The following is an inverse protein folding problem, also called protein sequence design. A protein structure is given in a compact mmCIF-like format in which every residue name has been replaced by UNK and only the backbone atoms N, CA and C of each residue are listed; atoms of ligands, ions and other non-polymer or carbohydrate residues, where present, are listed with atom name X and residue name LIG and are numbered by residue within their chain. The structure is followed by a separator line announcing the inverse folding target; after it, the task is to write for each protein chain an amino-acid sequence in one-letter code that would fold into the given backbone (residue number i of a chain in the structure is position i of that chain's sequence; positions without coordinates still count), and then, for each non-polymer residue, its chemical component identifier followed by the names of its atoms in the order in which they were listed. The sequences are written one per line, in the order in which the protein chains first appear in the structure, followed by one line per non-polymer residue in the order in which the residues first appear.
data_IF_305873390381
#
_entry.id   IF_305873390381
#
_cell.length_a   1.000
_cell.length_b   1.000
_cell.length_c   1.000
_cell.angle_alpha   90.00
_cell.angle_beta   90.00
_cell.angle_gamma   90.00
#
_symmetry.space_group_name_H-M   'P 1'
#
loop_
_entity.id
_entity.type
_entity.pdbx_description
1 polymer ?
#
# COMPACT_ATOMS: atom_id res chain seq x y z
N UNK A 1 4.27 15.28 -15.19
CA UNK A 1 3.58 14.39 -13.85
C UNK A 1 4.28 13.07 -14.37
N UNK A 2 5.20 12.36 -13.78
CA UNK A 2 5.94 11.12 -13.60
C UNK A 2 5.26 9.65 -13.17
N UNK A 3 5.39 8.50 -13.13
CA UNK A 3 5.67 7.58 -12.26
C UNK A 3 7.00 7.58 -11.53
N UNK A 4 7.23 8.20 -9.97
CA UNK A 4 8.04 8.50 -9.82
C UNK A 4 8.43 6.92 -8.37
N UNK A 5 7.57 6.50 -7.61
CA UNK A 5 7.83 5.14 -7.04
C UNK A 5 6.21 3.98 -7.32
N UNK A 6 7.40 2.83 -7.77
CA UNK A 6 6.21 1.85 -7.37
C UNK A 6 6.24 0.93 -6.92
N UNK A 7 5.33 0.51 -5.63
CA UNK A 7 5.12 -0.21 -4.18
C UNK A 7 4.47 -1.44 -4.53
N UNK A 8 4.76 -2.73 -3.92
CA UNK A 8 4.11 -3.70 -3.62
C UNK A 8 4.38 -4.28 -2.69
N UNK A 9 2.75 -4.92 -1.82
CA UNK A 9 2.75 -5.41 -0.59
C UNK A 9 1.97 -6.69 -0.70
N UNK A 10 2.91 -7.60 -0.89
CA UNK A 10 2.17 -9.01 -1.23
C UNK A 10 1.43 -9.18 0.09
N UNK A 11 1.65 -9.26 0.96
CA UNK A 11 1.49 -9.57 2.26
C UNK A 11 0.48 -8.03 3.09
N UNK A 12 -0.84 -8.11 3.64
CA UNK A 12 -1.04 -6.84 4.13
C UNK A 12 -0.43 -6.65 5.66
N UNK A 13 -0.78 -5.41 5.91
CA UNK A 13 -0.20 -5.18 6.98
C UNK A 13 1.57 -5.07 7.69
N UNK A 14 2.07 -5.55 6.27
CA UNK A 14 4.01 -6.08 6.15
C UNK A 14 4.44 -4.63 5.72
N UNK A 15 5.80 -4.31 5.48
CA UNK A 15 6.49 -3.42 4.88
C UNK A 15 6.04 -4.10 3.43
N UNK A 16 6.20 -3.28 2.32
CA UNK A 16 6.52 -3.67 0.94
C UNK A 16 7.53 -3.73 0.48
N UNK A 17 8.05 -3.80 -0.96
CA UNK A 17 8.95 -3.69 -1.94
C UNK A 17 8.59 -2.86 -2.80
N UNK A 18 9.92 -1.98 -3.18
CA UNK A 18 9.88 -1.01 -4.27
C UNK A 18 10.44 -1.78 -5.29
N UNK A 19 9.65 -1.32 -6.40
CA UNK A 19 9.89 -2.12 -7.75
C UNK A 19 10.09 -0.79 -9.05
N UNK A 20 10.83 -1.39 -10.10
CA UNK A 20 11.45 -1.09 -11.33
C UNK A 20 9.87 -0.81 -12.28
N UNK A 21 9.06 -1.68 -12.39
CA UNK A 21 7.88 -2.34 -13.16
C UNK A 21 6.95 -3.00 -12.55
N UNK A 22 5.71 -2.52 -12.78
CA UNK A 22 4.57 -2.97 -12.10
C UNK A 22 3.24 -3.30 -13.49
N UNK A 23 3.35 -4.27 -13.50
CA UNK A 23 1.51 -5.13 -14.25
C UNK A 23 0.29 -4.63 -13.66
N UNK A 24 -0.28 -3.96 -14.05
CA UNK A 24 -1.12 -3.45 -13.52
C UNK A 24 -2.94 -5.02 -14.34
N UNK A 25 -3.03 -5.17 -13.37
CA UNK A 25 -4.63 -5.99 -13.62
C UNK A 25 -5.91 -5.27 -13.09
N UNK A 26 -7.04 -6.14 -13.19
CA UNK A 26 -8.42 -5.19 -13.25
C UNK A 26 -8.39 -5.17 -11.41
N UNK A 27 -7.68 -5.79 -10.96
CA UNK A 27 -7.61 -6.30 -9.39
C UNK A 27 -6.72 -5.60 -8.88
N UNK A 28 -5.92 -4.68 -9.28
CA UNK A 28 -4.56 -3.82 -9.13
C UNK A 28 -3.44 -4.37 -9.70
N UNK A 29 -2.06 -4.38 -8.75
CA UNK A 29 -0.55 -4.57 -9.03
C UNK A 29 -0.60 -5.69 -9.18
N UNK A 30 -0.19 -6.62 -9.53
CA UNK A 30 0.19 -8.18 -9.72
C UNK A 30 0.41 -8.85 -8.75
N UNK A 31 0.24 -9.78 -7.95
CA UNK A 31 0.80 -10.11 -6.59
C UNK A 31 0.91 -9.09 -5.40
N UNK A 32 -0.03 -7.93 -5.10
CA UNK A 32 -0.21 -6.98 -4.57
C UNK A 32 -1.48 -7.91 -3.44
N UNK A 33 -0.98 -8.02 -2.17
CA UNK A 33 -2.12 -8.38 -0.75
C UNK A 33 -2.91 -9.60 -1.31
N UNK A 34 -1.65 -10.49 -1.57
CA UNK A 34 -2.01 -11.97 -1.84
C UNK A 34 -2.25 -12.72 -0.24
N UNK A 35 -1.88 -12.09 0.51
CA UNK A 35 -1.59 -12.74 2.13
C UNK A 35 -2.27 -12.13 3.29
N UNK A 36 -2.46 -12.23 3.93
CA UNK A 36 -2.71 -11.56 5.48
C UNK A 36 -2.85 -12.45 6.87
N UNK A 37 -2.63 -11.89 7.76
CA UNK A 37 -2.40 -12.35 9.13
C UNK A 37 -3.74 -12.55 9.43
N UNK A 38 -3.73 -14.04 9.99
CA UNK A 38 -5.40 -14.19 11.23
C UNK A 38 -4.81 -14.66 12.73
N UNK A 39 -5.88 -14.63 13.62
CA UNK A 39 -5.20 -15.54 15.02
C UNK A 39 -6.03 -16.79 14.63
N UNK A 40 -5.71 -17.20 15.98
CA UNK A 40 -6.49 -18.89 15.82
C UNK A 40 -8.12 -18.87 15.40
N UNK A 41 -8.95 -17.58 16.04
CA UNK A 41 -10.15 -17.80 15.89
C UNK A 41 -10.86 -17.33 14.15
N UNK A 42 -9.59 -16.93 13.73
CA UNK A 42 -9.86 -16.43 11.78
C UNK A 42 -10.27 -15.38 11.72
N UNK A 43 -9.70 -14.42 12.59
CA UNK A 43 -10.12 -13.08 12.77
C UNK A 43 -8.89 -12.12 12.37
N UNK A 44 -8.93 -11.37 11.23
CA UNK A 44 -7.87 -10.70 10.82
C UNK A 44 -7.17 -9.74 11.25
N UNK A 45 -5.42 -9.72 11.41
CA UNK A 45 -5.04 -8.89 12.30
C UNK A 45 -4.35 -7.79 11.66
N UNK A 46 -4.62 -6.73 11.82
CA UNK A 46 -3.76 -6.16 11.12
C UNK A 46 -2.84 -5.02 11.61
N UNK A 47 -1.78 -3.92 10.96
CA UNK A 47 -1.16 -3.38 11.87
C UNK A 47 -1.50 -2.08 12.90
N UNK A 48 -3.03 -2.23 12.68
CA UNK A 48 -3.50 -1.30 13.79
C UNK A 48 -3.52 -1.48 14.89
N UNK A 49 -3.52 -3.30 15.00
CA UNK A 49 -3.65 -3.72 16.90
C UNK A 49 -2.21 -3.80 16.82
N UNK A 50 -1.62 -4.73 15.65
CA UNK A 50 0.07 -5.46 15.44
C UNK A 50 0.80 -4.46 14.74
N UNK A 51 1.26 -3.48 15.25
CA UNK A 51 2.17 -2.81 14.23
C UNK A 51 3.40 -3.85 14.05
N UNK A 52 4.25 -4.17 14.84
CA UNK A 52 5.58 -4.81 14.74
C UNK A 52 5.33 -5.68 13.29
N UNK A 53 3.96 -6.37 12.90
CA UNK A 53 3.84 -6.54 11.57
C UNK A 53 4.57 -5.71 10.68
N UNK A 54 4.64 -4.64 10.78
CA UNK A 54 5.04 -3.38 9.62
C UNK A 54 6.60 -4.10 9.56
N UNK A 55 7.08 -4.04 10.57
CA UNK A 55 8.61 -4.66 10.33
C UNK A 55 9.28 -5.89 9.57
N UNK A 56 8.35 -6.43 9.41
CA UNK A 56 8.09 -8.09 8.42
C UNK A 56 8.06 -7.48 7.07
N UNK A 57 9.37 -7.86 6.29
CA UNK A 57 9.74 -7.10 4.78
C UNK A 57 9.11 -8.34 4.17
N UNK A 58 7.56 -8.05 3.21
CA UNK A 58 6.85 -8.59 2.13
C UNK A 58 7.89 -8.58 0.95
N UNK A 59 7.55 -9.37 0.16
CA UNK A 59 8.07 -9.33 -0.95
C UNK A 59 7.76 -10.46 -1.79
N UNK A 60 7.97 -10.99 -3.31
CA UNK A 60 7.12 -11.19 -4.15
C UNK A 60 8.43 -12.40 -4.35
N UNK A 61 8.17 -13.38 -4.56
CA UNK A 61 9.14 -14.64 -5.12
C UNK A 61 8.77 -14.32 -6.79
N UNK A 62 10.25 -15.48 -7.77
CA UNK A 62 9.87 -15.40 -9.17
C UNK A 62 8.89 -16.52 -9.48
N UNK A 63 8.63 -17.63 -8.27
CA UNK A 63 7.72 -18.19 -8.59
C UNK A 63 6.14 -17.84 -8.47
N UNK A 64 5.54 -16.20 -8.56
CA UNK A 64 4.87 -15.87 -7.84
C UNK A 64 4.36 -15.61 -6.33
N UNK A 65 4.86 -16.60 -5.45
CA UNK A 65 4.67 -16.48 -3.86
C UNK A 65 5.31 -15.39 -3.19
N UNK A 66 4.23 -14.83 -2.32
CA UNK A 66 4.79 -14.01 -0.89
C UNK A 66 6.11 -14.44 -0.70
N UNK A 67 6.99 -13.70 -0.02
CA UNK A 67 8.32 -13.89 1.04
C UNK A 67 8.00 -13.07 2.08
N UNK A 68 8.41 -13.33 3.18
CA UNK A 68 8.58 -12.72 4.44
C UNK A 68 9.98 -12.88 5.21
N UNK A 69 10.40 -11.38 4.96
CA UNK A 69 12.03 -11.99 5.11
C UNK A 69 13.01 -13.03 4.59
N UNK A 70 12.47 -12.85 3.12
CA UNK A 70 13.23 -14.05 2.05
C UNK A 70 12.45 -15.14 2.39
N UNK A 71 11.72 -15.81 3.53
CA UNK A 71 11.17 -16.99 3.45
C UNK A 71 9.72 -17.19 2.61
N UNK A 72 9.67 -18.09 2.04
CA UNK A 72 7.99 -18.36 1.65
C UNK A 72 7.02 -18.40 2.68
N UNK A 73 5.62 -17.76 2.76
CA UNK A 73 4.63 -17.11 3.12
C UNK A 73 4.40 -18.32 4.21
N UNK A 74 3.94 -20.02 3.81
CA UNK A 74 3.79 -20.58 3.66
C UNK A 74 4.66 -21.67 4.39
N UNK A 75 6.05 -21.29 4.76
CA UNK A 75 7.16 -21.69 5.10
C UNK A 75 7.13 -21.98 6.73
N UNK A 76 7.42 -23.29 7.80
CA UNK A 76 7.45 -23.16 9.12
C UNK A 76 8.51 -22.42 9.47
N UNK A 77 9.32 -21.58 8.89
CA UNK A 77 10.71 -21.11 9.34
C UNK A 77 9.95 -19.49 10.01
N UNK A 78 8.74 -18.67 8.93
CA UNK A 78 8.02 -17.67 9.39
C UNK A 78 7.35 -17.79 11.14
N UNK A 79 6.76 -19.22 11.46
CA UNK A 79 5.26 -18.97 12.09
C UNK A 79 6.25 -17.99 13.16
N UNK A 80 7.10 -18.34 13.38
CA UNK A 80 7.71 -17.57 15.22
C UNK A 80 7.54 -15.93 14.55
N UNK A 81 8.24 -15.71 13.44
CA UNK A 81 7.99 -14.27 13.33
C UNK A 81 6.79 -13.65 13.36
N UNK A 82 5.74 -14.49 12.66
CA UNK A 82 4.49 -13.98 12.91
C UNK A 82 3.92 -13.99 14.08
N UNK A 83 3.89 -15.22 15.01
CA UNK A 83 3.56 -15.05 16.29
C UNK A 83 4.32 -13.72 17.22
N UNK A 84 5.42 -13.83 17.32
CA UNK A 84 5.81 -12.81 18.04
C UNK A 84 5.44 -11.23 17.35
N UNK A 85 5.46 -11.36 16.29
CA UNK A 85 4.53 -10.09 15.57
C UNK A 85 3.41 -9.31 16.27
N UNK A 86 1.93 -10.44 16.15
CA UNK A 86 0.85 -10.69 15.89
C UNK A 86 0.28 -11.64 17.03
N UNK A 87 0.82 -12.27 18.01
CA UNK A 87 0.61 -13.04 19.07
C UNK A 87 0.60 -14.23 18.79
N UNK A 88 0.77 -14.88 19.46
CA UNK A 88 0.31 -16.52 19.75
C UNK A 88 -0.67 -17.48 18.92
N UNK A 89 -0.67 -17.75 17.87
CA UNK A 89 -1.42 -18.87 17.34
C UNK A 89 -1.68 -17.49 16.07
N UNK A 90 -1.37 -16.93 15.98
CA UNK A 90 -1.01 -15.91 14.47
C UNK A 90 -0.40 -16.64 13.03
N UNK A 91 -1.71 -16.58 12.36
CA UNK A 91 -0.51 -17.04 11.26
C UNK A 91 -1.15 -16.91 9.72
N UNK A 92 -0.26 -16.67 8.87
CA UNK A 92 -0.62 -16.07 7.42
C UNK A 92 -1.73 -17.29 6.93
N UNK A 93 -2.62 -16.49 6.03
CA UNK A 93 -3.66 -17.07 5.52
C UNK A 93 -3.33 -16.54 4.18
N UNK A 94 -3.84 -16.98 3.10
CA UNK A 94 -3.66 -16.59 1.36
C UNK A 94 -5.21 -15.71 1.33
N UNK A 95 -5.43 -14.70 0.54
CA UNK A 95 -7.26 -13.88 0.55
C UNK A 95 -7.47 -14.60 -0.72
N UNK A 96 -8.60 -14.84 -0.56
CA UNK A 96 -9.54 -15.16 -2.00
C UNK A 96 -9.56 -13.80 -3.32
N UNK A 97 -9.70 -14.39 -4.22
CA UNK A 97 -9.78 -13.26 -5.22
C UNK A 97 -11.01 -11.88 -4.44
N UNK A 98 -10.53 -11.00 -4.09
CA UNK A 98 -11.50 -9.81 -4.39
C UNK A 98 -11.48 -9.61 -2.41
N UNK A 99 -11.13 -10.17 -1.73
CA UNK A 99 -11.52 -9.55 -0.11
C UNK A 99 -9.64 -9.17 0.50
N UNK A 100 -8.92 -8.73 -0.40
CA UNK A 100 -7.67 -8.39 -0.09
C UNK A 100 -7.55 -6.79 0.22
N UNK A 101 -8.37 -6.03 0.08
CA UNK A 101 -8.70 -4.92 -0.13
C UNK A 101 -9.14 -3.63 0.73
N UNK A 102 -9.05 -3.15 1.51
CA UNK A 102 -9.93 -1.99 2.37
C UNK A 102 -10.58 -1.57 1.78
N UNK A 103 -10.98 -0.67 0.65
CA UNK A 103 -11.51 0.20 -0.44
C UNK A 103 -11.43 0.20 -1.64
N UNK A 104 -10.37 0.03 -2.34
CA UNK A 104 -10.13 -0.27 -3.51
C UNK A 104 -9.12 -0.54 -4.04
N UNK A 105 -8.31 -1.42 -5.25
CA UNK A 105 -6.90 -2.16 -5.05
C UNK A 105 -5.91 -1.45 -5.47
N UNK A 106 -6.15 -0.28 -5.83
CA UNK A 106 -4.79 1.07 -6.23
C UNK A 106 -4.89 1.82 -5.21
N UNK A 107 -3.78 2.31 -4.18
CA UNK A 107 -3.30 4.26 -4.22
C UNK A 107 -2.54 4.52 -4.44
N UNK A 108 -3.03 5.63 -4.81
CA UNK A 108 -1.77 6.94 -5.56
C UNK A 108 -1.72 8.02 -4.59
N UNK A 109 -0.22 8.57 -4.22
CA UNK A 109 0.10 9.58 -3.74
C UNK A 109 0.65 10.28 -4.63
N UNK A 110 0.52 11.75 -4.43
CA UNK A 110 1.42 12.42 -5.15
C UNK A 110 3.05 12.82 -4.14
N UNK A 111 4.01 13.26 -4.99
CA UNK A 111 5.13 13.70 -4.33
C UNK A 111 4.68 15.11 -3.12
N UNK A 112 4.30 16.20 -4.22
CA UNK A 112 3.61 17.19 -3.65
C UNK A 112 2.56 17.28 -2.70
N UNK A 113 1.99 16.19 -1.92
CA UNK A 113 1.12 15.82 -0.84
C UNK A 113 1.98 15.53 0.24
N UNK A 114 3.28 14.65 -0.04
CA UNK A 114 3.83 14.63 1.08
C UNK A 114 4.54 14.95 1.40
N UNK A 115 5.37 15.99 0.53
CA UNK A 115 6.11 16.79 1.07
C UNK A 115 5.33 17.94 1.74
N UNK A 116 4.01 18.36 1.73
CA UNK A 116 3.38 19.07 2.49
C UNK A 116 3.08 18.34 3.94
N UNK A 117 2.85 17.03 4.11
CA UNK A 117 2.65 16.35 5.28
C UNK A 117 3.95 16.36 5.77
N UNK A 118 4.80 16.45 5.08
CA UNK A 118 6.86 16.14 6.26
C UNK A 118 6.84 15.02 6.79
N UNK A 119 5.89 14.09 6.28
CA UNK A 119 6.60 12.45 7.01
C UNK A 119 7.10 11.41 5.56
N UNK A 120 7.53 10.44 6.47
CA UNK A 120 7.82 9.19 5.82
C UNK A 120 6.60 8.35 4.48
N UNK A 121 6.56 9.08 3.35
CA UNK A 121 5.80 8.11 2.38
C UNK A 121 4.92 6.78 2.95
N UNK A 122 5.97 5.60 3.45
CA UNK A 122 5.91 4.03 3.76
C UNK A 122 4.59 4.55 4.66
N UNK A 123 4.36 5.75 5.38
CA UNK A 123 3.30 5.56 5.96
C UNK A 123 1.75 5.64 5.75
N UNK A 124 1.78 6.21 4.51
CA UNK A 124 0.55 6.20 3.47
C UNK A 124 0.27 4.93 2.64
N UNK A 125 1.20 4.02 2.85
CA UNK A 125 1.53 2.67 2.00
C UNK A 125 1.20 3.26 0.28
N UNK A 126 1.78 4.04 -0.65
CA UNK A 126 0.82 3.67 -1.74
C UNK A 126 1.43 3.13 -2.20
N UNK A 127 0.76 2.61 -3.61
CA UNK A 127 1.15 1.13 -4.74
C UNK A 127 1.97 2.27 -5.99
N UNK A 128 1.38 3.53 -6.26
CA UNK A 128 2.40 3.89 -7.29
C UNK A 128 2.31 6.36 -6.56
N UNK A 129 3.30 6.19 -6.79
CA UNK A 129 4.06 7.50 -6.40
C UNK A 129 3.75 8.12 -7.70
N UNK A 130 3.04 9.92 -7.97
CA UNK A 130 3.11 10.41 -8.84
C UNK A 130 4.11 11.74 -8.64
N UNK A 131 5.16 11.81 -9.57
CA UNK A 131 6.01 12.77 -8.86
C UNK A 131 5.70 14.07 -10.02
N UNK A 132 6.06 15.01 -10.12
CA UNK A 132 5.62 16.40 -10.41
C UNK A 132 4.22 16.73 -10.26
N UNK A 133 3.89 16.75 -9.20
CA UNK A 133 2.16 16.62 -8.79
C UNK A 133 2.62 17.97 -8.02
N UNK A 134 2.33 19.12 -7.95
CA UNK A 134 2.97 20.26 -6.83
C UNK A 134 1.63 20.36 -5.73
N UNK A 135 1.78 20.47 -5.11
CA UNK A 135 0.99 20.97 -3.53
C UNK A 135 -0.15 19.57 -3.52
N UNK A 136 -1.37 20.06 -3.38
CA UNK A 136 -2.09 19.22 -3.21
C UNK A 136 -2.92 18.78 -4.66
N UNK A 137 -2.63 19.40 -5.68
CA UNK A 137 -3.15 19.41 -6.70
C UNK A 137 -4.30 17.95 -7.26
N UNK A 138 -3.80 17.06 -6.41
CA UNK A 138 -4.30 15.77 -6.47
C UNK A 138 -5.96 15.74 -6.11
N UNK A 139 -5.95 16.49 -5.37
CA UNK A 139 -7.51 16.79 -3.96
C UNK A 139 -8.58 16.97 -5.59
N UNK A 140 -8.28 17.77 -6.78
CA UNK A 140 -8.99 18.05 -7.72
C UNK A 140 -8.95 16.72 -9.12
N UNK A 141 -8.99 15.49 -8.24
CA UNK A 141 -8.74 14.48 -9.19
C UNK A 141 -9.38 13.50 -9.43
N UNK A 142 -10.29 13.25 -8.24
CA UNK A 142 -11.47 12.11 -8.35
C UNK A 142 -12.58 12.24 -8.92
N UNK A 143 -13.12 11.84 -9.78
CA UNK A 143 -14.10 11.70 -11.39
C UNK A 143 -13.01 11.96 -12.75
N UNK A 144 -11.78 11.82 -12.05
CA UNK A 144 -10.78 12.04 -13.87
C UNK A 144 -10.35 10.44 -13.98
N UNK A 145 -9.13 10.52 -15.04
CA UNK A 145 -8.81 9.31 -14.92
C UNK A 145 -6.90 9.42 -15.42
N UNK A 146 -6.17 8.79 -14.77
CA UNK A 146 -4.99 8.58 -14.80
C UNK A 146 -4.27 7.63 -16.25
N UNK A 147 -3.69 8.22 -17.25
CA UNK A 147 -3.00 7.04 -18.03
C UNK A 147 -1.92 7.37 -18.21
N UNK A 148 -1.03 6.10 -18.03
CA UNK A 148 0.21 5.97 -18.54
C UNK A 148 0.70 4.25 -19.00
N UNK A 149 1.21 5.01 -20.41
CA UNK A 149 1.18 3.95 -21.58
C UNK A 149 0.15 3.27 -21.72
N UNK A 150 -0.24 2.07 -21.81
CA UNK A 150 -1.80 1.50 -22.26
C UNK A 150 -2.44 0.85 -20.72
N UNK A 151 -2.02 1.62 -19.94
CA UNK A 151 -3.02 1.54 -18.58
C UNK A 151 -3.53 3.13 -17.98
N UNK A 152 -4.61 2.73 -17.70
CA UNK A 152 -5.84 3.24 -17.42
C UNK A 152 -6.43 3.38 -16.23
N UNK A 153 -6.20 4.06 -15.42
CA UNK A 153 -6.69 3.98 -13.75
C UNK A 153 -7.74 5.52 -13.41
N UNK A 154 -9.09 5.01 -13.29
CA UNK A 154 -9.85 5.68 -12.25
C UNK A 154 -9.49 6.04 -10.88
N UNK A 155 -9.89 7.39 -11.01
CA UNK A 155 -9.72 8.56 -9.51
C UNK A 155 -10.40 8.35 -8.93
N UNK A 156 -10.93 7.61 -7.77
CA UNK A 156 -12.90 7.26 -6.84
C UNK A 156 -12.88 8.26 -6.08
N UNK A 157 -11.83 9.21 -5.23
CA UNK A 157 -12.06 9.88 -3.98
C UNK A 157 -10.25 9.66 -3.41
N UNK A 158 -10.48 10.88 -2.64
CA UNK A 158 -9.21 11.22 -1.56
C UNK A 158 -9.37 10.03 -0.19
N UNK A 159 -8.26 9.23 0.04
CA UNK A 159 -8.43 8.22 0.84
C UNK A 159 -8.40 9.14 2.26
N UNK A 160 -9.60 8.64 3.01
CA UNK A 160 -9.41 8.83 4.63
C UNK A 160 -8.25 8.39 5.30
N UNK A 161 -7.74 8.59 6.77
CA UNK A 161 -6.49 8.22 7.08
C UNK A 161 -7.19 7.54 8.22
N UNK A 162 -6.13 6.91 8.76
CA UNK A 162 -6.63 6.24 10.19
C UNK A 162 -5.07 6.16 10.85
N UNK A 163 -5.23 5.66 12.25
CA UNK A 163 -4.02 5.20 13.00
C UNK A 163 -2.59 4.17 12.87
N UNK A 164 -3.09 3.59 11.79
CA UNK A 164 -2.14 3.18 10.56
C UNK A 164 -1.00 3.99 10.35
N UNK A 165 -1.14 5.27 9.90
CA UNK A 165 -0.38 6.33 9.58
C UNK A 165 0.63 6.77 10.49
N UNK A 166 -0.04 6.10 11.81
CA UNK A 166 0.96 6.85 13.17
C UNK A 166 2.54 6.08 13.39
N UNK A 167 2.41 5.35 13.21
CA UNK A 167 3.54 3.81 13.11
C UNK A 167 4.37 4.20 11.97
N UNK A 168 5.65 4.40 12.56
CA UNK A 168 7.26 4.60 11.99
C UNK A 168 7.54 3.34 10.90
N UNK A 169 7.61 3.29 9.90
CA UNK A 169 7.55 2.21 8.87
C UNK A 169 8.77 1.09 9.20
N UNK A 170 10.16 1.54 10.31
CA UNK A 170 10.96 1.36 10.72
C UNK A 170 11.04 0.70 11.60
N UNK A 171 11.07 2.10 13.06
CA UNK A 171 10.90 1.71 14.12
C UNK A 171 9.61 1.03 15.18
N UNK A 172 8.62 1.12 14.25
CA UNK A 172 6.97 0.86 14.73
C UNK A 172 6.67 1.64 15.88
N UNK A 173 7.31 2.70 16.09
CA UNK A 173 7.13 3.73 16.80
C UNK A 173 5.81 4.52 16.32
N UNK A 174 5.32 4.75 17.67
CA UNK A 174 3.73 5.37 17.15
C UNK A 174 3.92 7.01 17.63
N UNK A 175 3.51 7.56 16.46
CA UNK A 175 3.29 9.17 16.92
C UNK A 175 1.87 9.36 16.37
N UNK A 176 1.05 10.11 17.43
CA UNK A 176 -0.27 10.23 17.35
C UNK A 176 -0.33 11.92 16.08
N UNK A 177 0.33 12.74 16.20
CA UNK A 177 0.93 14.03 15.70
C UNK A 177 0.23 13.54 14.26
N UNK A 178 1.15 12.61 13.69
CA UNK A 178 1.14 12.56 12.07
C UNK A 178 -0.50 12.60 11.62
N UNK A 179 -1.49 11.74 12.85
CA UNK A 179 -2.86 11.83 11.91
C UNK A 179 -3.52 13.01 12.74
N UNK A 180 -3.46 13.56 13.85
CA UNK A 180 -3.47 14.83 14.04
C UNK A 180 -3.28 15.86 13.05
N UNK A 181 -2.25 15.53 12.21
CA UNK A 181 -2.16 16.98 10.96
C UNK A 181 -2.56 16.30 9.53
N UNK A 182 -2.67 15.30 9.49
CA UNK A 182 -3.53 14.95 8.41
C UNK A 182 -5.55 15.00 8.55
N UNK A 183 -5.70 15.32 9.92
CA UNK A 183 -7.24 15.98 10.27
C UNK A 183 -6.98 17.37 10.25
N UNK A 184 -6.29 17.97 10.86
CA UNK A 184 -6.36 19.40 11.00
C UNK A 184 -6.16 20.10 9.17
N UNK A 185 -5.24 19.65 8.62
CA UNK A 185 -4.49 20.44 7.68
C UNK A 185 -5.03 19.62 6.60
N UNK A 186 -5.08 18.14 6.36
CA UNK A 186 -5.91 17.64 4.99
C UNK A 186 -6.91 17.65 5.34
N UNK A 187 -7.81 17.57 6.56
CA UNK A 187 -9.32 17.40 6.33
C UNK A 187 -9.54 15.31 6.27
N UNK A 188 -8.28 15.00 7.39
CA UNK A 188 -8.16 13.54 7.47
C UNK A 188 -8.57 12.90 6.37
N UNK A 189 -7.35 13.21 5.15
CA UNK A 189 -7.05 12.66 3.89
C UNK A 189 -6.43 12.92 3.22
N UNK A 190 -5.85 12.05 2.79
CA UNK A 190 -4.39 12.15 1.89
C UNK A 190 -4.45 10.90 1.09
N UNK A 191 -3.63 11.12 0.10
CA UNK A 191 -3.52 10.05 -1.67
C UNK A 191 -4.94 9.43 -1.81
N UNK A 192 -5.49 9.08 -3.21
CA UNK A 192 -6.45 8.51 -3.98
C UNK A 192 -6.62 7.19 -3.58
N UNK A 193 -7.93 6.34 -3.27
CA UNK A 193 -8.35 5.76 -3.88
C UNK A 193 -8.55 5.17 -5.35
N UNK A 194 -8.18 4.17 -5.84
CA UNK A 194 -7.88 4.35 -7.05
C UNK A 194 -8.53 2.86 -7.59
N UNK A 195 -8.46 2.17 -8.96
CA UNK A 195 -8.67 1.44 -9.44
C UNK A 195 -8.85 1.44 -11.08
N UNK A 196 -8.08 -0.11 -11.80
CA UNK A 196 -7.46 0.08 -12.96
C UNK A 196 -8.70 -0.04 -14.08
N UNK A 197 -8.95 1.21 -15.20
CA UNK A 197 -10.15 0.87 -16.04
C UNK A 197 -9.68 -0.14 -17.01
N UNK A 198 -8.12 -0.32 -17.20
CA UNK A 198 -7.47 -0.91 -18.33
C UNK A 198 -6.28 -1.13 -17.79
N UNK A 199 -6.31 -2.63 -18.33
CA UNK A 199 -4.67 -3.34 -17.86
C UNK A 199 -3.27 -3.17 -18.40
N UNK A 200 -2.42 -2.67 -18.30
CA UNK A 200 -1.13 -2.36 -18.79
C UNK A 200 -0.03 -2.44 -17.54
N UNK A 201 1.35 -2.15 -18.02
CA UNK A 201 2.27 -2.35 -17.70
C UNK A 201 2.75 -1.12 -16.75
N UNK A 202 3.55 -0.56 -16.05
CA UNK A 202 3.94 1.21 -15.75
C UNK A 202 5.31 0.68 -14.78
N UNK A 203 6.19 1.68 -15.15
CA UNK A 203 7.37 2.03 -15.17
C UNK A 203 7.58 3.18 -14.08
N UNK A 204 8.79 3.36 -13.59
CA UNK A 204 9.63 4.13 -13.21
C UNK A 204 9.61 5.18 -14.46
N UNK A 205 9.66 6.19 -14.11
CA UNK A 205 9.79 7.16 -15.60
C UNK A 205 8.63 7.66 -15.96
N UNK A 206 7.69 6.77 -16.47
CA UNK A 206 6.38 6.77 -17.11
C UNK A 206 5.63 7.97 -16.81
N UNK A 207 5.61 8.42 -18.28
CA UNK A 207 5.04 9.80 -18.25
C UNK A 207 2.68 9.42 -17.50
N UNK A 208 2.48 10.35 -17.03
CA UNK A 208 1.33 10.09 -15.95
C UNK A 208 0.40 11.55 -16.69
N UNK A 209 -0.39 11.30 -18.05
CA UNK A 209 -1.55 11.92 -18.44
C UNK A 209 -2.88 12.04 -17.45
N UNK A 210 -3.54 13.13 -17.04
CA UNK A 210 -4.61 13.24 -16.46
C UNK A 210 -5.65 13.38 -17.19
N UNK A 211 -6.79 12.99 -17.20
CA UNK A 211 -7.95 13.19 -18.16
C UNK A 211 -8.83 13.32 -17.64
#
# INVERSE_FOLDING_TARGET
MKVAELWRYPVKSMAGELLTEATLGLTGISGDRLVHVENAAGRVFTARTHPRLLGLRATLGSDGEPRVNGFRWDSPEISDAIQRAAGKGARLVRNEPGDAFDVLPLSILTDGAIESLGVDRRRLRPNILVGEAEGLTERAWPGRRLVSGAAVIGVRKLRGRCVMTTYDPDTQAQDLGVLERIVSDFGGRMALDCWVIAPGSVAIGDEVTLL
#
